data_IF_631928443124
#
_entry.id   IF_631928443124
#
_cell.length_a   1.000
_cell.length_b   1.000
_cell.length_c   1.000
_cell.angle_alpha   90.00
_cell.angle_beta   90.00
_cell.angle_gamma   90.00
#
_symmetry.space_group_name_H-M   'P 1'
#
loop_
_entity.id
_entity.type
_entity.pdbx_description
1 polymer ?
#
# COMPACT_ATOMS: atom_id res chain seq x y z
N UNK A 1 -24.71 -63.37 10.33
CA UNK A 1 -25.93 -62.26 10.36
C UNK A 1 -27.22 -63.31 9.32
N UNK A 2 -26.77 -63.52 8.49
CA UNK A 2 -27.97 -64.55 7.90
C UNK A 2 -28.50 -65.78 8.23
N UNK A 3 -27.76 -67.09 9.12
CA UNK A 3 -28.41 -67.72 9.62
C UNK A 3 -28.96 -66.99 10.75
N UNK A 4 -28.40 -66.09 11.69
CA UNK A 4 -28.92 -65.76 12.87
C UNK A 4 -29.92 -64.83 12.56
N UNK A 5 -30.61 -64.92 11.82
CA UNK A 5 -31.84 -64.32 11.45
C UNK A 5 -31.68 -62.45 11.54
N UNK A 6 -31.10 -62.42 11.43
CA UNK A 6 -30.42 -60.68 11.38
C UNK A 6 -30.45 -59.89 9.88
N UNK A 7 -30.09 -60.64 8.89
CA UNK A 7 -30.92 -60.08 7.70
C UNK A 7 -31.16 -61.19 6.61
N UNK A 8 -31.89 -60.77 5.69
CA UNK A 8 -32.49 -61.47 4.63
C UNK A 8 -31.85 -61.62 3.30
N UNK A 9 -31.58 -62.66 2.34
CA UNK A 9 -30.55 -63.66 1.42
C UNK A 9 -31.52 -63.66 0.78
N UNK A 10 -31.87 -62.75 -0.54
CA UNK A 10 -32.55 -62.74 -2.03
C UNK A 10 -31.69 -63.31 -3.07
N UNK A 11 -31.90 -64.41 -3.46
CA UNK A 11 -31.33 -64.76 -5.27
C UNK A 11 -31.90 -63.70 -6.17
N UNK A 12 -30.90 -63.32 -6.81
CA UNK A 12 -30.97 -62.07 -8.02
C UNK A 12 -30.23 -62.55 -9.47
N UNK A 13 -31.03 -63.56 -10.10
CA UNK A 13 -30.21 -64.61 -11.01
C UNK A 13 -28.92 -65.21 -10.66
N UNK A 14 -27.81 -64.85 -11.04
CA UNK A 14 -26.68 -65.82 -10.26
C UNK A 14 -25.80 -65.19 -9.02
N UNK A 15 -26.50 -64.24 -8.63
CA UNK A 15 -26.15 -63.46 -7.35
C UNK A 15 -26.63 -63.61 -6.11
N UNK A 16 -26.46 -63.24 -4.57
CA UNK A 16 -27.71 -63.72 -3.73
C UNK A 16 -27.15 -62.02 -2.72
N UNK A 17 -28.36 -61.31 -2.97
CA UNK A 17 -28.18 -59.52 -2.25
C UNK A 17 -28.68 -60.11 -1.04
N UNK A 18 -27.59 -59.34 0.16
CA UNK A 18 -28.36 -59.37 1.53
C UNK A 18 -28.89 -58.04 1.86
N UNK A 19 -29.93 -58.20 2.84
CA UNK A 19 -30.39 -56.57 3.17
C UNK A 19 -30.85 -57.21 4.79
N UNK A 20 -30.93 -55.44 5.24
CA UNK A 20 -31.40 -55.67 6.55
C UNK A 20 -32.74 -56.28 6.96
N UNK A 21 -33.23 -57.01 7.90
CA UNK A 21 -34.97 -56.99 7.90
C UNK A 21 -35.75 -55.89 8.37
N UNK A 22 -36.70 -55.44 7.16
CA UNK A 22 -37.72 -54.38 7.04
C UNK A 22 -38.99 -54.31 7.64
N UNK A 23 -39.41 -55.53 8.54
CA UNK A 23 -40.47 -55.78 9.72
C UNK A 23 -41.01 -54.43 10.33
N UNK A 24 -42.19 -54.27 9.24
CA UNK A 24 -43.06 -53.34 9.94
C UNK A 24 -42.92 -52.88 11.54
N UNK A 25 -42.38 -51.87 12.18
CA UNK A 25 -42.87 -52.05 13.57
C UNK A 25 -44.54 -51.71 14.21
N UNK A 26 -44.38 -52.97 15.36
CA UNK A 26 -45.68 -52.57 15.83
C UNK A 26 -46.51 -51.64 15.84
N UNK A 27 -45.67 -50.71 16.18
CA UNK A 27 -46.26 -48.67 16.69
C UNK A 27 -46.53 -48.27 15.22
N UNK A 28 -46.20 -48.69 13.91
CA UNK A 28 -46.49 -48.09 12.60
C UNK A 28 -47.94 -47.61 11.99
N UNK A 29 -48.55 -47.16 13.47
CA UNK A 29 -49.92 -46.98 12.92
C UNK A 29 -49.84 -45.07 12.27
N UNK A 30 -50.64 -45.52 11.11
CA UNK A 30 -50.95 -43.92 10.52
C UNK A 30 -50.66 -42.78 11.34
N UNK A 31 -51.90 -42.41 12.71
CA UNK A 31 -51.45 -41.71 13.67
C UNK A 31 -50.04 -40.96 14.25
N UNK A 32 -49.28 -42.33 14.08
CA UNK A 32 -47.89 -41.84 14.64
C UNK A 32 -47.26 -41.44 13.69
N UNK A 33 -47.19 -41.82 12.65
CA UNK A 33 -46.21 -41.19 11.08
C UNK A 33 -47.00 -39.60 11.35
N UNK A 34 -48.08 -39.57 10.88
CA UNK A 34 -48.94 -38.09 11.43
C UNK A 34 -47.87 -37.37 12.08
N UNK A 35 -47.82 -38.35 13.71
CA UNK A 35 -47.59 -36.75 14.81
C UNK A 35 -45.80 -37.17 14.71
N UNK A 36 -44.94 -37.89 13.90
CA UNK A 36 -43.61 -37.48 13.44
C UNK A 36 -43.49 -36.52 12.31
N UNK A 37 -44.11 -36.56 11.51
CA UNK A 37 -44.13 -35.71 10.82
C UNK A 37 -44.27 -34.32 10.75
N UNK A 38 -45.63 -33.82 11.66
CA UNK A 38 -45.64 -32.77 12.39
C UNK A 38 -44.54 -32.24 13.47
N UNK A 39 -43.95 -33.15 14.20
CA UNK A 39 -42.39 -32.75 14.71
C UNK A 39 -41.48 -32.87 13.81
N UNK A 40 -40.89 -33.50 12.63
CA UNK A 40 -39.97 -32.76 11.87
C UNK A 40 -40.13 -31.56 11.08
N UNK A 41 -41.76 -31.47 11.03
CA UNK A 41 -42.07 -30.05 10.32
C UNK A 41 -41.84 -28.98 11.26
N UNK A 42 -41.78 -29.29 12.44
CA UNK A 42 -41.53 -28.00 13.66
C UNK A 42 -40.15 -27.73 13.59
N UNK A 43 -39.80 -29.32 13.75
CA UNK A 43 -38.35 -29.06 13.89
C UNK A 43 -37.33 -28.64 13.03
N UNK A 44 -38.17 -28.48 11.66
CA UNK A 44 -37.47 -28.42 10.32
C UNK A 44 -37.10 -26.21 10.84
N UNK A 45 -38.30 -25.69 11.19
CA UNK A 45 -38.59 -24.88 11.25
C UNK A 45 -38.06 -23.95 12.11
N UNK A 46 -38.00 -24.78 13.38
CA UNK A 46 -36.75 -24.02 14.45
C UNK A 46 -35.73 -24.43 13.85
N UNK A 47 -35.23 -25.16 13.43
CA UNK A 47 -33.78 -24.94 12.65
C UNK A 47 -33.83 -23.91 11.60
N UNK A 48 -34.53 -23.77 10.80
CA UNK A 48 -33.99 -22.77 9.74
C UNK A 48 -34.30 -21.49 10.59
N UNK A 49 -34.86 -20.94 11.76
CA UNK A 49 -35.23 -19.75 12.68
C UNK A 49 -33.89 -19.46 13.17
N UNK A 50 -33.35 -20.63 14.01
CA UNK A 50 -31.98 -20.55 14.86
C UNK A 50 -30.97 -20.15 14.05
N UNK A 51 -31.23 -20.73 12.74
CA UNK A 51 -29.75 -20.71 11.65
C UNK A 51 -29.58 -19.11 10.81
N UNK A 52 -30.76 -18.31 11.07
CA UNK A 52 -31.40 -17.09 10.68
C UNK A 52 -30.92 -16.23 11.80
N UNK A 53 -30.97 -16.35 13.00
CA UNK A 53 -30.55 -15.61 14.44
C UNK A 53 -29.33 -15.93 14.61
N UNK A 54 -28.09 -16.78 14.58
CA UNK A 54 -26.74 -17.04 14.23
C UNK A 54 -26.27 -16.48 13.25
N UNK A 55 -26.80 -16.36 12.02
CA UNK A 55 -26.31 -14.88 10.99
C UNK A 55 -26.54 -13.83 11.55
N UNK A 56 -27.59 -13.46 11.85
CA UNK A 56 -28.04 -11.87 12.14
C UNK A 56 -27.03 -11.64 13.49
N UNK A 57 -26.62 -12.60 14.50
CA UNK A 57 -26.05 -12.12 15.29
C UNK A 57 -24.58 -12.65 14.96
N UNK A 58 -23.96 -13.23 14.02
CA UNK A 58 -22.29 -12.87 13.62
C UNK A 58 -22.45 -12.02 12.76
N UNK A 59 -23.39 -11.29 11.96
CA UNK A 59 -23.67 -10.07 11.05
C UNK A 59 -22.99 -8.96 12.40
N UNK A 60 -24.20 -8.72 13.60
CA UNK A 60 -24.22 -7.61 14.76
C UNK A 60 -22.29 -8.07 15.03
N UNK A 61 -21.82 -9.02 15.66
CA UNK A 61 -20.86 -9.27 16.54
C UNK A 61 -19.91 -8.80 15.27
N UNK A 62 -19.35 -9.16 14.27
CA UNK A 62 -18.31 -8.65 13.36
C UNK A 62 -18.70 -6.83 13.15
N UNK A 63 -19.53 -6.40 12.72
CA UNK A 63 -19.90 -4.77 12.98
C UNK A 63 -19.16 -4.73 14.39
N UNK A 64 -19.94 -5.12 15.23
CA UNK A 64 -19.30 -4.56 16.20
C UNK A 64 -17.69 -4.64 16.87
N UNK A 65 -17.20 -5.78 16.06
CA UNK A 65 -15.42 -5.59 16.78
C UNK A 65 -14.87 -5.21 14.87
N UNK A 66 -15.40 -4.64 13.75
CA UNK A 66 -15.32 -3.88 12.84
C UNK A 66 -14.98 -2.62 13.45
N UNK A 67 -15.52 -1.98 14.96
CA UNK A 67 -15.35 -0.78 15.56
C UNK A 67 -14.33 -0.76 16.17
N UNK A 68 -13.24 0.39 16.21
CA UNK A 68 -12.20 0.34 17.09
C UNK A 68 -12.35 0.84 18.45
N UNK A 69 -11.84 0.10 19.61
CA UNK A 69 -12.06 0.46 20.84
C UNK A 69 -11.94 1.95 21.45
N UNK A 70 -12.67 2.34 22.65
CA UNK A 70 -13.04 3.94 22.64
C UNK A 70 -11.90 4.08 23.36
N UNK A 71 -11.02 2.91 23.65
CA UNK A 71 -9.77 3.45 24.42
C UNK A 71 -8.47 3.27 23.65
N UNK A 72 -8.60 2.82 22.52
CA UNK A 72 -7.40 2.82 21.34
C UNK A 72 -7.88 4.30 20.78
N UNK A 73 -9.07 4.34 20.31
CA UNK A 73 -9.34 5.31 19.36
C UNK A 73 -8.52 6.91 19.95
N UNK A 74 -9.10 6.90 21.79
CA UNK A 74 -8.36 8.30 22.29
C UNK A 74 -7.25 8.06 22.51
N UNK A 75 -6.29 7.03 21.99
CA UNK A 75 -4.82 7.10 22.03
C UNK A 75 -4.14 7.78 20.45
N UNK A 76 -4.80 6.89 19.37
CA UNK A 76 -4.51 7.76 18.20
C UNK A 76 -5.26 8.87 18.06
N UNK A 77 -5.67 9.50 18.86
CA UNK A 77 -6.35 10.74 18.69
C UNK A 77 -4.74 11.65 19.74
N UNK A 78 -4.97 11.20 20.62
CA UNK A 78 -3.80 12.15 21.12
C UNK A 78 -2.38 12.13 20.56
N UNK A 79 -2.09 11.22 19.88
CA UNK A 79 -0.82 11.13 18.91
C UNK A 79 -0.87 11.77 17.47
N UNK A 80 -2.27 12.31 17.22
CA UNK A 80 -2.67 12.37 15.91
C UNK A 80 -2.23 14.18 16.47
N UNK A 81 -3.07 14.55 17.76
CA UNK A 81 -2.95 16.02 18.23
C UNK A 81 -1.55 16.49 18.35
N UNK A 82 -0.65 15.67 18.53
CA UNK A 82 1.21 15.59 19.08
C UNK A 82 1.77 15.68 18.00
N UNK A 83 1.35 14.89 16.82
CA UNK A 83 2.05 14.85 15.47
C UNK A 83 1.25 16.71 14.68
N UNK A 84 0.42 17.04 14.90
CA UNK A 84 -0.18 18.19 14.81
C UNK A 84 0.95 19.01 15.34
N UNK A 85 0.89 18.86 16.21
CA UNK A 85 1.60 20.15 17.05
C UNK A 85 2.99 20.52 16.80
N UNK A 86 3.64 18.87 16.72
CA UNK A 86 5.12 18.96 16.02
C UNK A 86 5.67 19.54 14.75
N UNK A 87 4.18 19.10 13.66
CA UNK A 87 4.25 19.89 12.58
C UNK A 87 4.15 21.63 11.98
N UNK A 88 3.22 21.99 13.23
CA UNK A 88 3.00 23.23 13.50
C UNK A 88 4.17 24.09 14.14
N UNK A 89 4.59 23.35 15.11
CA UNK A 89 6.08 24.25 15.40
C UNK A 89 7.01 24.29 14.50
N UNK A 90 7.23 23.09 13.49
CA UNK A 90 8.41 23.56 12.63
C UNK A 90 7.47 24.53 11.36
N UNK A 91 6.52 24.28 11.25
CA UNK A 91 5.77 25.09 9.90
C UNK A 91 6.00 26.96 10.60
N UNK A 92 5.58 27.10 12.17
CA UNK A 92 5.70 28.11 12.63
C UNK A 92 6.59 29.13 12.40
N UNK A 93 8.01 28.77 12.95
CA UNK A 93 9.11 29.34 12.23
C UNK A 93 9.32 29.56 10.27
N UNK A 94 8.89 28.79 9.84
CA UNK A 94 9.21 29.14 8.63
C UNK A 94 8.37 29.84 7.56
N UNK A 95 7.27 29.80 8.47
CA UNK A 95 5.58 30.88 7.57
C UNK A 95 6.14 32.48 8.30
N UNK A 96 6.88 32.58 10.04
CA UNK A 96 6.94 33.32 10.65
C UNK A 96 7.89 34.55 10.51
N UNK A 97 8.81 33.83 9.20
CA UNK A 97 10.14 34.57 8.61
C UNK A 97 10.94 34.36 9.72
N UNK A 98 11.23 33.86 10.95
CA UNK A 98 12.40 34.02 12.06
C UNK A 98 13.01 33.29 11.54
N UNK A 99 13.13 32.16 10.50
CA UNK A 99 14.59 31.73 9.76
C UNK A 99 14.12 32.03 8.57
N UNK A 100 15.76 32.85 7.96
CA UNK A 100 15.87 33.58 6.62
C UNK A 100 15.83 32.50 5.77
N UNK A 101 15.12 31.18 5.86
CA UNK A 101 14.38 30.73 4.56
C UNK A 101 13.75 31.10 4.02
N UNK A 102 13.52 32.43 2.55
CA UNK A 102 12.55 32.46 1.96
C UNK A 102 12.12 30.96 1.25
N UNK A 103 10.97 30.49 1.34
CA UNK A 103 10.29 29.95 0.76
C UNK A 103 10.24 29.73 -0.54
N UNK A 104 11.06 29.62 -1.40
CA UNK A 104 11.16 29.24 -2.81
C UNK A 104 10.41 28.62 -3.53
N UNK A 105 9.15 29.24 -4.47
CA UNK A 105 8.28 28.42 -5.17
C UNK A 105 9.15 27.25 -6.36
N UNK A 106 8.84 26.05 -7.08
CA UNK A 106 9.02 25.10 -7.50
C UNK A 106 9.48 26.31 -8.89
N UNK A 107 8.71 26.69 -9.33
CA UNK A 107 8.82 27.91 -10.62
C UNK A 107 9.83 28.63 -10.43
N UNK A 108 9.91 29.27 -9.18
CA UNK A 108 11.00 30.71 -9.20
C UNK A 108 12.41 29.90 -9.12
N UNK A 109 12.64 28.36 -8.38
CA UNK A 109 13.78 27.70 -8.37
C UNK A 109 14.12 27.32 -9.72
N UNK A 110 13.23 27.02 -10.58
CA UNK A 110 13.21 26.35 -12.00
C UNK A 110 13.97 27.46 -12.79
N UNK A 111 13.22 28.73 -12.63
CA UNK A 111 13.66 29.90 -13.48
C UNK A 111 15.17 30.17 -12.89
N UNK A 112 15.53 30.40 -11.56
CA UNK A 112 17.07 30.62 -11.51
C UNK A 112 18.18 29.55 -12.67
N UNK A 113 17.60 28.68 -11.94
CA UNK A 113 18.71 27.31 -12.74
C UNK A 113 18.72 27.03 -14.00
N UNK A 114 17.53 27.83 -14.52
CA UNK A 114 18.12 27.93 -15.95
C UNK A 114 18.78 29.06 -16.50
N UNK A 115 18.08 30.22 -15.80
CA UNK A 115 19.37 31.60 -15.73
C UNK A 115 20.87 31.02 -15.47
N UNK A 116 20.79 30.08 -14.48
CA UNK A 116 22.18 30.04 -14.23
C UNK A 116 23.23 29.19 -15.32
N UNK A 117 22.20 28.18 -15.97
CA UNK A 117 22.62 27.15 -16.67
C UNK A 117 23.16 27.86 -18.19
N UNK A 118 22.23 29.10 -18.29
CA UNK A 118 22.44 29.90 -19.33
C UNK A 118 23.94 30.87 -19.33
N UNK A 119 23.83 31.60 -18.26
CA UNK A 119 25.14 31.84 -17.87
C UNK A 119 26.37 31.19 -17.68
N UNK A 120 26.47 29.84 -16.91
CA UNK A 120 27.53 29.01 -17.13
C UNK A 120 28.09 28.83 -18.29
N UNK A 121 26.90 28.58 -19.12
CA UNK A 121 27.32 28.40 -20.70
C UNK A 121 28.00 29.30 -21.24
N UNK A 122 27.75 30.47 -21.02
CA UNK A 122 28.63 31.53 -21.69
C UNK A 122 30.16 31.75 -20.78
N UNK A 123 30.21 31.32 -19.78
CA UNK A 123 31.39 32.08 -19.00
C UNK A 123 32.24 30.89 -19.67
N UNK A 124 32.27 29.63 -19.66
CA UNK A 124 32.10 28.09 -20.14
C UNK A 124 32.64 28.71 -21.79
N UNK A 125 32.06 29.75 -22.65
CA UNK A 125 32.21 29.58 -23.97
C UNK A 125 32.86 30.99 -23.81
N UNK A 126 33.31 31.72 -23.52
CA UNK A 126 34.06 32.65 -23.28
C UNK A 126 35.27 32.63 -23.01
N UNK A 127 35.78 31.79 -22.08
CA UNK A 127 36.54 31.14 -21.70
C UNK A 127 37.47 30.40 -22.39
N UNK A 128 36.27 29.37 -23.23
CA UNK A 128 37.49 28.94 -24.28
C UNK A 128 38.17 29.50 -25.67
N UNK A 129 36.97 30.42 -25.62
CA UNK A 129 37.65 31.65 -27.15
C UNK A 129 38.52 32.37 -26.75
N UNK A 130 39.04 32.76 -25.13
CA UNK A 130 39.96 33.19 -24.92
C UNK A 130 41.38 32.40 -24.69
N UNK A 131 41.35 31.82 -24.07
CA UNK A 131 42.05 30.47 -24.46
C UNK A 131 42.68 30.58 -25.93
N UNK A 132 41.38 30.08 -26.51
CA UNK A 132 41.52 29.43 -27.91
C UNK A 132 42.62 30.67 -28.64
N UNK A 133 42.44 31.25 -28.73
CA UNK A 133 42.99 32.83 -29.04
C UNK A 133 44.35 33.07 -28.21
N UNK A 134 44.05 32.95 -26.93
CA UNK A 134 46.04 33.22 -26.65
C UNK A 134 46.71 32.50 -26.96
N UNK A 135 46.18 30.94 -27.23
CA UNK A 135 46.86 30.04 -27.57
C UNK A 135 47.71 30.31 -29.02
N UNK A 136 46.87 30.65 -29.67
CA UNK A 136 47.09 31.40 -31.24
C UNK A 136 48.29 32.25 -30.95
N UNK A 137 47.88 33.37 -30.63
CA UNK A 137 48.67 34.20 -30.58
C UNK A 137 49.76 34.17 -29.79
N UNK A 138 50.30 33.54 -28.74
CA UNK A 138 51.65 33.14 -28.20
C UNK A 138 52.48 32.12 -28.96
N UNK A 139 51.92 31.17 -29.96
CA UNK A 139 52.20 30.61 -30.74
C UNK A 139 53.32 31.03 -31.94
N UNK A 140 53.19 32.22 -32.35
CA UNK A 140 53.68 33.17 -33.11
C UNK A 140 54.27 34.28 -32.80
N UNK A 141 54.94 34.23 -31.41
CA UNK A 141 56.23 35.41 -30.78
C UNK A 141 57.08 34.89 -31.33
N UNK A 142 57.81 36.02 -31.58
CA UNK A 142 59.39 35.75 -31.22
C UNK A 142 60.13 35.08 -30.62
N UNK A 143 61.36 34.63 -31.15
CA UNK A 143 61.96 34.22 -29.94
C UNK A 143 62.88 35.45 -29.08
N UNK A 144 62.36 35.72 -28.07
CA UNK A 144 63.13 37.01 -27.07
C UNK A 144 61.83 37.63 -26.89
N UNK A 145 60.65 37.00 -26.62
CA UNK A 145 59.65 37.94 -26.37
C UNK A 145 58.74 36.95 -25.06
N UNK A 146 58.90 37.81 -23.80
CA UNK A 146 58.44 37.38 -22.38
C UNK A 146 57.96 35.80 -22.46
N UNK A 147 58.00 34.89 -20.91
CA UNK A 147 57.76 33.85 -21.15
C UNK A 147 55.85 34.10 -21.45
N UNK A 148 55.06 33.07 -21.85
CA UNK A 148 53.18 33.19 -21.94
C UNK A 148 52.50 33.62 -20.82
N UNK A 149 52.93 32.85 -19.53
CA UNK A 149 52.35 33.60 -18.25
C UNK A 149 52.77 35.07 -18.13
N UNK A 150 54.03 35.06 -18.10
CA UNK A 150 54.42 36.79 -17.58
C UNK A 150 53.68 37.85 -18.44
N UNK A 151 53.14 37.47 -20.24
CA UNK A 151 52.68 38.50 -20.88
C UNK A 151 50.75 38.45 -20.29
N UNK A 152 50.01 37.16 -20.16
CA UNK A 152 49.10 37.13 -19.30
C UNK A 152 48.94 38.02 -18.27
N UNK A 153 49.99 37.98 -17.49
CA UNK A 153 49.55 39.10 -16.07
C UNK A 153 49.98 40.83 -16.82
N UNK A 154 50.99 41.01 -17.90
CA UNK A 154 51.37 42.31 -18.19
C UNK A 154 49.92 42.48 -18.89
N UNK A 155 49.31 42.21 -19.41
CA UNK A 155 48.01 42.30 -20.35
C UNK A 155 46.95 42.44 -19.00
N UNK A 156 46.77 42.25 -17.80
CA UNK A 156 45.66 42.46 -16.92
C UNK A 156 44.75 40.80 -16.48
N UNK A 157 44.67 40.02 -17.39
CA UNK A 157 44.42 39.01 -17.60
C UNK A 157 44.12 37.83 -16.51
N UNK A 158 43.45 38.15 -15.74
CA UNK A 158 43.34 37.01 -14.30
C UNK A 158 42.49 35.34 -14.82
N UNK A 159 42.65 34.55 -14.10
CA UNK A 159 42.43 32.89 -13.65
C UNK A 159 43.29 32.21 -14.57
N UNK A 160 43.04 30.84 -14.67
CA UNK A 160 43.58 30.02 -14.74
C UNK A 160 43.64 29.53 -16.39
N UNK A 161 44.29 29.65 -16.93
CA UNK A 161 44.43 29.19 -18.30
C UNK A 161 44.40 27.55 -18.94
#
# INVERSE_FOLDING_TARGET
>A
MHERKEIEGRVAGKQIVYHALQDAPSDSTPSQLATLDSELTTLRAQITSTKQGEKLLRAELAALNARVPTDELRGMVSRLEREREEVLGRLGPLRDGRVATRVVSAEEQERVDEEWRVWRGWVVGRKRICKDMWERCSEVLPEGVKKKEELWEILGLEGRL
#
